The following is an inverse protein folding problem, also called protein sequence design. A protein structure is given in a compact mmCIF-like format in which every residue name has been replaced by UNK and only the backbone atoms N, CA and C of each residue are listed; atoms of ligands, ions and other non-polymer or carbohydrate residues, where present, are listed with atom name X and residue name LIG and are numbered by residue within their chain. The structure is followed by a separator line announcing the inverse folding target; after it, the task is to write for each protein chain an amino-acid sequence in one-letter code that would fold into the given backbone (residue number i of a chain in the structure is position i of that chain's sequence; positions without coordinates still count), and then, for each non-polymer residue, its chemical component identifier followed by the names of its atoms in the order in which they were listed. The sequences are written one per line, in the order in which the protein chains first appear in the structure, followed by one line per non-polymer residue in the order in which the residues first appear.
data_IF_873336467174
#
_entry.id   IF_873336467174
#
_cell.length_a   1.000
_cell.length_b   1.000
_cell.length_c   1.000
_cell.angle_alpha   90.00
_cell.angle_beta   90.00
_cell.angle_gamma   90.00
#
_symmetry.space_group_name_H-M   'P 1'
#
loop_
_entity.id
_entity.type
_entity.pdbx_description
1 polymer ?
#
# COMPACT_ATOMS: atom_id res chain seq x y z
N UNK A 1 -5.45 -7.66 13.62
CA UNK A 1 -4.53 -7.35 12.92
C UNK A 1 -3.23 -7.41 13.27
N UNK A 2 -2.40 -7.45 11.92
CA UNK A 2 -1.19 -8.17 12.47
C UNK A 2 0.06 -7.09 12.54
N UNK A 3 -0.26 -5.63 12.14
CA UNK A 3 0.81 -4.54 12.67
C UNK A 3 0.25 -3.66 12.95
N UNK A 4 -0.95 -3.67 13.88
CA UNK A 4 -1.33 -2.19 14.70
C UNK A 4 -1.39 -0.82 13.77
N UNK A 5 -1.03 -0.67 12.76
CA UNK A 5 -1.06 0.43 12.42
C UNK A 5 -2.40 1.18 12.52
N UNK A 6 -2.01 2.67 12.11
CA UNK A 6 -3.39 3.38 12.36
C UNK A 6 -4.09 3.72 10.83
N UNK A 7 -5.19 4.11 10.67
CA UNK A 7 -5.54 4.42 9.34
C UNK A 7 -5.01 4.78 7.95
N UNK A 8 -3.98 5.97 8.28
CA UNK A 8 -3.21 6.49 7.42
C UNK A 8 -2.03 5.76 7.20
N UNK A 9 -1.69 5.10 8.24
CA UNK A 9 -0.13 4.75 8.03
C UNK A 9 -0.84 3.29 6.99
N UNK A 10 -1.93 2.43 7.24
CA UNK A 10 -2.21 1.68 6.60
C UNK A 10 -2.50 1.86 5.11
N UNK A 11 -2.81 2.81 4.70
CA UNK A 11 -3.08 3.32 3.56
C UNK A 11 -1.85 3.72 2.70
N UNK A 12 -1.18 4.06 3.26
CA UNK A 12 0.15 4.97 2.77
C UNK A 12 1.07 3.40 2.77
N UNK A 13 1.55 2.40 3.94
CA UNK A 13 2.29 1.38 3.62
C UNK A 13 2.83 1.07 1.46
N UNK A 14 3.69 0.76 1.39
CA UNK A 14 4.14 0.16 -0.07
C UNK A 14 3.12 -0.98 -0.31
N UNK A 15 2.80 -0.80 -1.36
CA UNK A 15 1.60 -2.09 -2.20
C UNK A 15 2.70 -2.59 -3.26
N UNK A 16 2.15 -4.09 -3.38
CA UNK A 16 2.74 -4.84 -3.72
C UNK A 16 1.28 -5.82 -5.01
N UNK A 17 1.28 -6.59 -5.97
CA UNK A 17 -0.24 -6.51 -6.66
C UNK A 17 1.12 -8.49 -7.34
N UNK A 18 0.17 -8.90 -7.49
CA UNK A 18 0.16 -10.21 -8.54
C UNK A 18 -0.20 -9.54 -9.91
N UNK A 19 0.27 -9.97 -10.53
CA UNK A 19 0.50 -9.63 -12.20
C UNK A 19 -0.16 -10.83 -12.83
N UNK A 20 0.63 -11.30 -12.77
CA UNK A 20 0.23 -12.90 -13.56
C UNK A 20 1.13 -14.03 -13.41
N UNK A 21 1.53 -15.49 -14.01
CA UNK A 21 2.53 -16.37 -13.65
C UNK A 21 2.92 -16.41 -12.41
N UNK A 22 4.74 -15.59 -12.58
CA UNK A 22 5.32 -15.24 -11.35
C UNK A 22 5.56 -13.65 -11.45
N UNK A 23 5.08 -12.91 -11.80
CA UNK A 23 5.28 -11.23 -11.81
C UNK A 23 4.69 -10.56 -11.11
N UNK A 24 4.78 -9.90 -10.31
CA UNK A 24 4.80 -9.33 -9.04
C UNK A 24 5.53 -8.03 -9.19
N UNK A 25 4.23 -7.12 -9.01
CA UNK A 25 4.67 -5.79 -9.32
C UNK A 25 4.54 -4.92 -7.45
N UNK A 26 5.84 -4.08 -7.69
CA UNK A 26 5.90 -3.62 -5.87
C UNK A 26 6.30 -1.98 -6.04
N UNK A 27 5.53 -1.18 -5.18
CA UNK A 27 5.95 0.07 -5.27
C UNK A 27 7.74 0.35 -4.79
N UNK A 28 8.50 1.69 -5.51
CA UNK A 28 9.89 1.74 -4.60
C UNK A 28 9.72 1.86 -3.46
N UNK A 29 8.74 2.45 -2.42
CA UNK A 29 9.18 2.00 -1.30
C UNK A 29 9.27 0.93 -0.81
N UNK A 30 9.12 -0.53 -0.78
CA UNK A 30 9.84 -1.39 -0.34
C UNK A 30 10.96 -1.45 -0.35
N UNK A 31 11.90 -2.04 0.98
CA UNK A 31 13.29 -2.26 0.87
C UNK A 31 13.70 -3.51 0.45
N UNK A 32 14.99 -2.70 -0.62
CA UNK A 32 15.64 -3.48 -1.79
C UNK A 32 15.85 -4.98 -1.26
N UNK A 33 16.20 -4.88 -0.04
CA UNK A 33 16.40 -6.34 0.62
C UNK A 33 15.09 -7.87 0.49
N UNK A 34 14.12 -6.71 0.43
CA UNK A 34 12.69 -7.59 0.27
C UNK A 34 12.46 -8.32 -0.90
N UNK A 35 12.67 -7.16 -2.49
CA UNK A 35 12.70 -7.42 -3.58
C UNK A 35 13.77 -8.69 -3.66
N UNK A 36 15.10 -8.41 -3.66
CA UNK A 36 16.63 -9.21 -3.91
C UNK A 36 15.29 -10.96 -3.51
N UNK A 37 14.95 -11.11 -1.98
CA UNK A 37 14.80 -12.17 -1.56
C UNK A 37 13.49 -12.72 -2.33
N UNK A 38 12.55 -12.00 -2.65
CA UNK A 38 11.43 -12.66 -3.48
C UNK A 38 12.35 -13.16 -5.07
N UNK A 39 13.04 -12.35 -5.29
CA UNK A 39 13.62 -12.34 -6.40
C UNK A 39 14.30 -14.18 -6.58
N UNK A 40 14.95 -14.29 -5.53
CA UNK A 40 15.72 -15.40 -5.39
C UNK A 40 14.53 -16.37 -4.69
N UNK A 41 13.47 -16.40 -4.64
CA UNK A 41 12.40 -16.94 -4.27
C UNK A 41 11.80 -17.91 -5.38
N UNK A 42 12.20 -17.14 -6.67
CA UNK A 42 11.89 -17.82 -8.24
C UNK A 42 10.86 -16.53 -8.78
N UNK A 43 10.38 -15.14 -7.58
CA UNK A 43 9.38 -14.24 -8.51
C UNK A 43 9.92 -13.43 -9.33
N UNK A 44 9.60 -12.91 -10.27
CA UNK A 44 9.76 -11.98 -11.48
C UNK A 44 9.02 -10.75 -10.84
N UNK A 45 10.37 -9.99 -10.01
CA UNK A 45 9.51 -8.89 -9.07
C UNK A 45 9.84 -7.13 -10.20
N UNK A 46 9.22 -6.50 -9.98
CA UNK A 46 9.07 -5.50 -10.87
C UNK A 46 8.61 -4.34 -10.01
N UNK A 47 9.70 -3.49 -9.71
CA UNK A 47 9.91 -2.07 -8.97
C UNK A 47 9.28 -1.04 -9.78
N UNK A 48 8.30 -0.31 -9.83
CA UNK A 48 7.61 0.49 -10.63
C UNK A 48 7.99 1.82 -9.99
N UNK A 49 8.17 2.59 -11.23
CA UNK A 49 8.39 3.94 -10.57
C UNK A 49 6.81 4.67 -10.66
N UNK A 50 5.84 4.65 -11.76
CA UNK A 50 4.52 4.91 -11.60
C UNK A 50 3.46 3.62 -10.56
N UNK A 51 2.97 4.43 -9.95
CA UNK A 51 2.37 4.07 -8.57
C UNK A 51 0.87 4.27 -8.96
N UNK A 52 0.74 4.40 -10.29
CA UNK A 52 -0.85 4.99 -10.31
C UNK A 52 -1.88 3.67 -10.78
N UNK A 53 -1.03 2.46 -10.81
CA UNK A 53 -1.64 1.21 -11.21
C UNK A 53 -2.20 0.75 -9.44
N UNK A 54 -1.29 1.19 -8.59
CA UNK A 54 -1.51 0.44 -7.12
C UNK A 54 -2.92 0.92 -6.17
N UNK A 55 -3.65 1.26 -7.18
CA UNK A 55 -5.02 1.71 -6.45
C UNK A 55 -5.24 3.08 -5.23
N UNK A 56 -6.49 3.00 -5.16
CA UNK A 56 -6.98 4.38 -4.25
C UNK A 56 -7.84 3.90 -3.35
N UNK A 57 -6.98 3.92 -1.86
CA UNK A 57 -7.78 3.71 -0.91
C UNK A 57 -8.64 4.61 -0.30
N UNK A 58 -9.54 4.49 0.43
CA UNK A 58 -10.38 5.63 1.39
C UNK A 58 -10.78 4.46 2.64
N UNK A 59 -10.65 5.04 3.90
CA UNK A 59 -11.17 4.51 4.77
C UNK A 59 -11.45 5.45 6.01
N UNK A 60 -12.72 4.82 6.69
CA UNK A 60 -13.24 5.47 7.97
C UNK A 60 -13.54 4.55 8.97
N UNK A 61 -13.04 4.71 10.30
CA UNK A 61 -13.10 3.71 11.01
C UNK A 61 -13.40 4.47 12.77
N UNK A 62 -13.95 3.85 13.54
CA UNK A 62 -14.69 4.01 14.57
C UNK A 62 -13.73 3.65 15.77
N UNK A 63 -12.80 4.58 16.58
CA UNK A 63 -12.00 3.80 17.43
C UNK A 63 -12.54 5.47 18.79
N UNK A 64 -12.36 4.63 20.16
CA UNK A 64 -12.42 5.69 21.18
C UNK A 64 -13.68 6.57 20.99
N UNK A 65 -14.66 5.81 20.15
CA UNK A 65 -15.49 6.76 20.47
C UNK A 65 -15.33 8.20 18.90
N UNK A 66 -14.37 7.96 18.24
CA UNK A 66 -14.12 9.29 17.50
C UNK A 66 -13.82 8.50 15.82
N UNK A 67 -14.44 9.33 15.10
CA UNK A 67 -14.31 8.84 13.66
C UNK A 67 -12.94 8.77 13.57
N UNK A 68 -11.97 7.95 12.47
CA UNK A 68 -10.67 8.30 12.08
C UNK A 68 -10.70 8.11 10.69
N UNK A 69 -10.12 8.88 9.89
CA UNK A 69 -10.26 8.71 8.07
C UNK A 69 -9.07 9.04 7.94
N UNK A 70 -8.90 8.04 6.21
CA UNK A 70 -7.57 8.36 5.97
C UNK A 70 -8.39 8.46 4.68
N UNK A 71 -7.06 8.70 3.63
CA UNK A 71 -7.51 9.23 2.23
C UNK A 71 -6.04 8.80 1.60
N UNK A 72 -6.21 8.43 0.53
CA UNK A 72 -4.88 7.70 -0.85
C UNK A 72 -3.86 8.71 -1.36
N UNK A 73 -2.49 8.69 -0.86
CA UNK A 73 -1.79 9.93 -1.03
C UNK A 73 -1.56 9.64 -2.84
N UNK A 74 -1.63 8.46 -3.21
CA UNK A 74 -1.32 8.31 -4.62
C UNK A 74 -2.55 9.36 -5.36
N UNK A 75 -3.24 9.90 -5.19
CA UNK A 75 -4.29 10.39 -5.79
C UNK A 75 -4.93 11.90 -4.62
N UNK A 76 -5.12 13.25 -5.35
CA UNK A 76 -6.02 14.14 -5.13
C UNK A 76 -7.34 13.64 -4.32
N UNK A 77 -7.27 13.73 -3.15
CA UNK A 77 -8.07 12.86 -2.18
C UNK A 77 -8.36 14.23 -0.99
N UNK A 78 -9.00 13.78 0.01
CA UNK A 78 -9.67 14.37 1.27
C UNK A 78 -10.52 13.86 2.18
N UNK A 79 -9.89 13.87 3.30
CA UNK A 79 -10.70 13.65 4.43
C UNK A 79 -12.04 14.90 4.92
N UNK A 80 -13.11 14.77 4.81
CA UNK A 80 -13.89 15.93 5.60
C UNK A 80 -14.61 15.36 7.07
N UNK A 81 -14.97 16.42 7.73
CA UNK A 81 -15.84 16.26 9.04
C UNK A 81 -16.86 17.21 8.98
N UNK A 82 -18.07 17.05 9.47
CA UNK A 82 -19.54 17.73 10.06
C UNK A 82 -19.52 17.98 11.33
#
# INVERSE_FOLDING_TARGET
MDFELNPQEAIDEPRWQWLEGRKVGIEQGVENHIIKELASMGHEVHADYDQTSYGRGQMIICGGGALIGATEPRADGYIAVY
#
